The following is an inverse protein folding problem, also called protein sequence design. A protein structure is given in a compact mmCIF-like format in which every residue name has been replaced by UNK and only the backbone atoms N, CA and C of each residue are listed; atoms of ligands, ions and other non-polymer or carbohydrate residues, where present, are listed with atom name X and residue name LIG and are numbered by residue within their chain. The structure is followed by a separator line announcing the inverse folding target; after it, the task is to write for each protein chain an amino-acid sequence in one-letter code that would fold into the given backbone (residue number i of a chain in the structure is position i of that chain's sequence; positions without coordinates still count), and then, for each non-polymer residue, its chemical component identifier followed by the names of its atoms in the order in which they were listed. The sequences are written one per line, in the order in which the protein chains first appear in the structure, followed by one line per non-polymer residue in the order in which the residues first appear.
data_IF_531601588807
#
_entry.id   IF_531601588807
#
_cell.length_a   1.000
_cell.length_b   1.000
_cell.length_c   1.000
_cell.angle_alpha   90.00
_cell.angle_beta   90.00
_cell.angle_gamma   90.00
#
_symmetry.space_group_name_H-M   'P 1'
#
loop_
_entity.id
_entity.type
_entity.pdbx_description
1 polymer ?
#
# COMPACT_ATOMS: atom_id res chain seq x y z
N UNK A 1 -28.86 29.85 30.20
CA UNK A 1 -28.89 29.69 31.66
C UNK A 1 -28.65 27.91 31.46
N UNK A 2 -30.00 27.23 30.86
CA UNK A 2 -30.69 25.75 31.17
C UNK A 2 -29.34 24.76 30.70
N UNK A 3 -28.70 25.15 30.08
CA UNK A 3 -27.46 24.32 30.08
C UNK A 3 -26.19 24.00 31.22
N UNK A 4 -25.74 25.12 31.96
CA UNK A 4 -25.36 24.97 32.43
C UNK A 4 -25.89 24.34 34.43
N UNK A 5 -27.36 24.13 34.49
CA UNK A 5 -27.94 23.93 35.29
C UNK A 5 -27.62 22.21 35.30
N UNK A 6 -27.76 21.78 34.10
CA UNK A 6 -27.64 20.44 33.73
C UNK A 6 -26.59 19.48 33.81
N UNK A 7 -25.54 20.16 33.49
CA UNK A 7 -24.47 20.05 34.32
C UNK A 7 -23.82 19.89 35.73
N UNK A 8 -24.31 21.24 36.03
CA UNK A 8 -24.25 20.65 37.74
C UNK A 8 -25.20 19.43 38.46
N UNK A 9 -25.88 19.51 37.69
CA UNK A 9 -27.16 18.16 38.07
C UNK A 9 -25.92 16.74 38.15
N UNK A 10 -25.75 16.80 36.44
CA UNK A 10 -24.30 15.56 36.09
C UNK A 10 -23.31 15.30 37.13
N UNK A 11 -22.97 16.59 37.33
CA UNK A 11 -21.37 16.39 38.13
C UNK A 11 -21.59 16.13 39.44
N UNK A 12 -22.70 16.51 40.34
CA UNK A 12 -23.66 15.94 41.35
C UNK A 12 -24.15 14.57 41.79
N UNK A 13 -24.75 14.24 40.69
CA UNK A 13 -24.74 12.91 40.29
C UNK A 13 -23.36 11.74 40.47
N UNK A 14 -22.99 12.57 39.68
CA UNK A 14 -21.53 11.40 39.40
C UNK A 14 -20.42 11.25 41.01
N UNK A 15 -20.71 12.40 41.35
CA UNK A 15 -19.79 12.22 43.11
C UNK A 15 -20.81 11.04 44.26
N UNK A 16 -21.94 11.14 44.31
CA UNK A 16 -22.51 10.60 44.71
C UNK A 16 -23.03 9.19 44.25
N UNK A 17 -22.29 8.53 43.05
CA UNK A 17 -22.24 7.49 42.61
C UNK A 17 -20.58 7.01 42.82
N UNK A 18 -20.08 7.58 43.79
CA UNK A 18 -18.65 7.53 43.88
C UNK A 18 -17.80 7.02 43.11
N UNK A 19 -17.66 7.64 42.14
CA UNK A 19 -16.38 8.31 41.02
C UNK A 19 -15.62 9.11 40.86
N UNK A 20 -14.20 8.63 41.30
CA UNK A 20 -13.16 9.29 41.86
C UNK A 20 -12.66 9.54 40.35
N UNK A 21 -12.43 11.10 40.23
CA UNK A 21 -11.76 11.80 39.34
C UNK A 21 -12.34 12.76 38.60
N UNK A 22 -13.00 12.85 38.77
CA UNK A 22 -14.06 14.27 37.89
C UNK A 22 -13.63 15.31 38.83
N UNK A 23 -13.27 16.57 38.57
CA UNK A 23 -12.92 17.99 39.43
C UNK A 23 -13.89 18.45 39.36
N UNK A 24 -14.23 19.13 40.39
CA UNK A 24 -15.43 20.03 40.89
C UNK A 24 -15.93 21.44 39.58
N UNK A 25 -16.53 21.90 39.25
CA UNK A 25 -17.06 22.96 38.49
C UNK A 25 -16.36 24.02 38.51
N UNK A 26 -15.61 24.19 39.62
CA UNK A 26 -14.62 25.83 39.97
C UNK A 26 -12.99 25.31 39.52
N UNK A 27 -13.03 24.58 39.57
CA UNK A 27 -11.25 24.17 39.37
C UNK A 27 -11.69 24.11 37.40
N UNK A 28 -12.84 23.94 37.02
CA UNK A 28 -12.61 23.82 35.69
C UNK A 28 -12.69 25.51 35.03
N UNK A 29 -12.84 26.37 35.28
CA UNK A 29 -12.92 27.66 35.22
C UNK A 29 -11.90 28.52 35.36
N UNK A 30 -11.31 27.83 35.77
CA UNK A 30 -9.71 28.98 35.72
C UNK A 30 -9.10 28.98 34.18
N UNK A 31 -8.80 30.24 34.02
CA UNK A 31 -8.16 30.53 32.70
C UNK A 31 -6.81 29.64 32.89
N UNK A 32 -6.81 28.75 31.75
CA UNK A 32 -5.51 27.82 31.35
C UNK A 32 -4.46 29.25 31.27
N UNK A 33 -3.90 29.21 32.28
CA UNK A 33 -2.23 30.41 31.72
C UNK A 33 -1.88 29.56 30.63
N UNK A 34 -1.27 30.86 29.20
CA UNK A 34 -0.91 30.13 28.24
C UNK A 34 0.94 29.82 28.70
N UNK A 35 0.74 28.66 28.90
CA UNK A 35 2.37 28.06 28.37
C UNK A 35 2.68 28.35 27.14
N UNK A 36 4.25 28.99 27.15
CA UNK A 36 4.81 29.34 26.06
C UNK A 36 5.28 27.97 25.23
N UNK A 37 5.00 27.95 24.29
CA UNK A 37 5.00 26.82 23.35
C UNK A 37 6.72 26.49 23.56
N UNK A 38 6.72 25.30 24.23
CA UNK A 38 8.20 24.73 24.64
C UNK A 38 9.05 24.31 23.55
N UNK A 39 9.42 24.51 22.76
CA UNK A 39 10.56 23.86 21.49
C UNK A 39 9.50 22.98 20.79
N UNK A 40 9.68 23.24 19.04
CA UNK A 40 9.72 22.22 18.19
C UNK A 40 9.95 21.00 18.26
N UNK A 41 9.49 19.98 18.68
CA UNK A 41 9.86 18.67 18.17
C UNK A 41 10.44 18.94 17.20
N UNK A 42 11.12 18.30 16.89
CA UNK A 42 12.17 18.26 15.29
C UNK A 42 11.46 16.63 14.81
N UNK A 43 10.88 16.84 14.11
CA UNK A 43 10.48 15.86 13.15
C UNK A 43 11.29 14.54 13.03
N UNK A 44 10.90 13.80 13.83
CA UNK A 44 11.83 12.34 13.57
C UNK A 44 12.11 12.35 12.20
N UNK A 45 13.27 11.93 11.68
CA UNK A 45 14.22 12.37 11.15
C UNK A 45 13.77 10.65 10.06
N UNK A 46 12.93 10.75 9.95
CA UNK A 46 12.68 9.17 8.58
C UNK A 46 14.13 8.73 8.27
N UNK A 47 14.24 7.12 8.84
CA UNK A 47 15.92 7.45 8.44
C UNK A 47 16.09 7.47 6.64
N UNK A 48 16.44 8.04 6.11
CA UNK A 48 16.82 7.89 4.86
C UNK A 48 16.90 6.81 4.29
N UNK A 49 16.47 6.60 3.47
CA UNK A 49 16.91 5.31 2.40
C UNK A 49 18.31 5.28 2.58
N UNK A 50 18.93 4.20 2.81
CA UNK A 50 20.42 4.35 2.56
C UNK A 50 20.72 4.97 0.67
N UNK A 51 21.06 5.92 1.10
CA UNK A 51 21.81 6.82 -0.35
C UNK A 51 23.01 5.32 -0.82
N UNK A 52 22.25 5.48 -2.06
CA UNK A 52 23.55 4.35 -2.59
C UNK A 52 24.92 4.68 -2.95
N UNK A 53 26.05 4.31 -2.87
CA UNK A 53 27.16 4.83 -3.40
C UNK A 53 27.66 4.55 -4.30
N UNK A 54 27.40 5.49 -5.23
CA UNK A 54 27.78 5.54 -6.93
C UNK A 54 28.74 4.26 -7.56
N UNK A 55 29.38 3.70 -6.61
CA UNK A 55 30.66 2.93 -7.28
C UNK A 55 30.74 1.39 -6.15
N UNK A 56 30.21 0.81 -7.06
CA UNK A 56 30.53 -0.61 -7.11
C UNK A 56 29.02 -1.29 -8.67
N UNK A 57 29.85 -1.58 -9.43
CA UNK A 57 29.40 -2.40 -10.44
C UNK A 57 30.04 -3.67 -10.37
N UNK A 58 29.28 -4.39 -10.34
CA UNK A 58 29.51 -6.12 -10.30
C UNK A 58 28.51 -6.20 -11.22
N UNK A 59 28.94 -7.07 -12.18
CA UNK A 59 28.30 -7.24 -13.63
C UNK A 59 27.24 -8.60 -13.09
N UNK A 60 25.97 -8.20 -13.48
CA UNK A 60 24.83 -9.49 -13.74
C UNK A 60 24.45 -9.68 -12.15
N UNK A 61 23.67 -9.48 -11.89
CA UNK A 61 22.62 -9.67 -10.57
C UNK A 61 21.18 -8.65 -10.20
N UNK A 62 20.19 -9.22 -10.20
CA UNK A 62 19.35 -8.65 -9.65
C UNK A 62 18.20 -9.03 -8.44
N UNK A 63 17.15 -8.50 -8.03
CA UNK A 63 16.37 -9.31 -6.94
C UNK A 63 15.51 -10.39 -7.62
N UNK A 64 15.06 -11.31 -6.62
CA UNK A 64 13.96 -12.29 -7.70
C UNK A 64 12.45 -11.26 -7.37
N UNK A 65 11.91 -11.64 -8.30
CA UNK A 65 10.47 -11.10 -8.12
C UNK A 65 9.71 -12.35 -7.83
N UNK A 66 9.39 -12.79 -6.61
CA UNK A 66 8.95 -14.13 -6.54
C UNK A 66 7.12 -13.90 -6.73
N UNK A 67 6.81 -12.53 -6.28
CA UNK A 67 4.90 -12.45 -6.44
C UNK A 67 5.02 -11.27 -6.63
N UNK A 68 4.58 -10.60 -8.00
CA UNK A 68 3.58 -9.60 -8.03
C UNK A 68 2.39 -9.74 -7.99
N UNK A 69 1.81 -8.63 -7.45
CA UNK A 69 0.09 -8.51 -7.21
C UNK A 69 -0.40 -6.92 -8.12
N UNK A 70 -1.27 -6.76 -8.51
CA UNK A 70 -2.53 -5.60 -9.10
C UNK A 70 -3.22 -5.69 -7.67
N UNK A 71 -3.03 -5.01 -7.51
CA UNK A 71 -4.27 -4.24 -5.98
C UNK A 71 -4.13 -2.35 -6.21
N UNK A 72 -5.26 -2.02 -6.41
CA UNK A 72 -5.42 -0.38 -6.43
C UNK A 72 -5.08 0.41 -5.42
N UNK A 73 -5.19 -0.09 -4.39
CA UNK A 73 -4.73 0.27 -2.67
C UNK A 73 -3.57 0.01 -2.37
N UNK A 74 -2.27 -0.50 -3.11
CA UNK A 74 -1.39 -1.02 -3.08
C UNK A 74 -1.51 -1.81 -1.62
N UNK A 75 -0.85 -1.07 -0.60
CA UNK A 75 -0.18 -1.58 1.10
C UNK A 75 -1.79 -1.54 1.46
N UNK A 76 -2.41 -2.23 2.00
CA UNK A 76 -3.31 -2.18 3.27
C UNK A 76 -3.42 -3.73 3.90
N UNK A 77 -4.50 -3.58 4.96
CA UNK A 77 -4.29 -4.60 5.60
C UNK A 77 -4.54 -6.19 4.92
N UNK A 78 -5.20 -6.45 4.22
CA UNK A 78 -5.52 -7.82 3.29
C UNK A 78 -3.93 -8.31 2.79
N UNK A 79 -3.35 -7.23 2.29
CA UNK A 79 -2.16 -7.66 1.40
C UNK A 79 -1.10 -7.33 3.10
N UNK A 80 -0.59 -6.62 3.30
CA UNK A 80 0.01 -6.66 4.94
C UNK A 80 0.06 -7.79 5.84
N UNK A 81 -1.61 -8.19 5.76
CA UNK A 81 -1.57 -9.16 6.84
C UNK A 81 -1.87 -10.48 6.18
N UNK A 82 -2.48 -11.28 4.87
CA UNK A 82 -2.56 -12.09 4.14
C UNK A 82 -1.20 -12.47 3.08
N UNK A 83 -1.27 -11.99 2.34
CA UNK A 83 -0.46 -11.71 1.15
C UNK A 83 1.04 -11.98 1.76
N UNK A 84 1.28 -11.04 2.18
CA UNK A 84 3.00 -11.37 2.59
C UNK A 84 3.12 -12.25 3.53
N UNK A 85 2.92 -12.63 4.79
CA UNK A 85 3.34 -13.46 5.15
C UNK A 85 2.62 -14.93 4.49
N UNK A 86 2.25 -15.43 3.72
CA UNK A 86 1.99 -15.88 2.57
C UNK A 86 3.27 -16.26 1.48
N UNK A 87 3.43 -15.37 1.01
CA UNK A 87 4.50 -15.32 0.17
C UNK A 87 5.73 -15.37 0.72
N UNK A 88 5.91 -14.67 2.18
CA UNK A 88 7.05 -14.45 3.16
C UNK A 88 8.62 -13.77 2.36
N UNK A 89 7.86 -12.42 1.62
CA UNK A 89 9.13 -12.14 0.71
C UNK A 89 10.12 -11.52 2.10
N UNK A 90 11.34 -11.37 1.45
CA UNK A 90 12.71 -10.44 2.21
C UNK A 90 11.74 -8.94 1.92
N UNK A 91 11.77 -8.85 0.59
CA UNK A 91 11.43 -7.04 0.67
C UNK A 91 10.02 -7.05 0.21
N UNK A 92 9.26 -5.91 0.49
CA UNK A 92 8.12 -5.68 -0.14
C UNK A 92 8.01 -4.27 -0.97
N UNK A 93 8.16 -4.17 -1.92
CA UNK A 93 7.92 -3.12 -2.79
C UNK A 93 6.62 -2.78 -3.19
N UNK A 94 5.69 -1.64 -2.41
CA UNK A 94 4.92 -0.67 -3.69
C UNK A 94 5.49 0.23 -4.83
N UNK A 95 4.66 -0.27 -5.74
CA UNK A 95 5.42 0.90 -6.63
C UNK A 95 4.46 1.64 -7.38
N UNK A 96 4.50 2.72 -7.33
CA UNK A 96 3.48 3.66 -7.79
C UNK A 96 3.92 4.64 -7.85
N UNK A 97 3.76 5.83 -9.25
CA UNK A 97 4.29 7.10 -9.46
C UNK A 97 3.72 8.10 -8.27
N UNK A 98 2.65 7.83 -8.18
CA UNK A 98 1.58 8.96 -7.58
C UNK A 98 1.60 8.55 -5.96
N UNK A 99 1.84 7.39 -5.89
CA UNK A 99 2.14 6.88 -4.07
C UNK A 99 3.14 7.43 -3.68
N UNK A 100 4.30 7.57 -4.10
CA UNK A 100 5.98 7.63 -4.56
C UNK A 100 6.17 8.71 -4.04
N UNK A 101 5.48 9.91 -5.26
CA UNK A 101 5.69 11.35 -5.22
C UNK A 101 4.63 12.30 -3.76
N UNK A 102 3.38 11.55 -3.71
CA UNK A 102 2.57 12.26 -2.36
C UNK A 102 3.19 11.40 -0.67
N UNK A 103 3.85 13.14 -0.35
CA UNK A 103 4.73 12.41 0.81
C UNK A 103 3.38 11.92 2.05
N UNK A 104 1.99 12.19 1.98
CA UNK A 104 1.17 12.19 2.89
C UNK A 104 0.77 10.39 2.48
N UNK A 105 0.91 10.32 1.14
CA UNK A 105 0.10 9.13 0.94
C UNK A 105 1.62 7.74 1.27
N UNK A 106 2.65 8.15 0.77
CA UNK A 106 3.77 7.44 1.37
C UNK A 106 3.87 6.90 2.36
N UNK A 107 3.61 7.70 3.70
CA UNK A 107 3.57 7.64 4.85
C UNK A 107 2.38 6.70 5.46
N UNK A 108 1.14 6.89 5.18
CA UNK A 108 0.19 6.19 5.45
C UNK A 108 0.23 5.08 4.95
N UNK A 109 0.34 4.46 3.38
CA UNK A 109 0.92 3.31 3.49
C UNK A 109 2.12 2.39 3.95
N UNK A 110 3.08 3.19 4.47
CA UNK A 110 4.11 2.52 5.35
C UNK A 110 3.63 2.02 6.46
N UNK A 111 2.59 3.06 7.09
CA UNK A 111 1.86 2.65 8.56
C UNK A 111 1.69 1.25 8.81
N UNK A 112 1.26 1.17 7.95
CA UNK A 112 0.02 0.05 7.36
C UNK A 112 1.05 -1.40 6.99
N UNK A 113 2.66 -0.82 6.57
CA UNK A 113 3.56 -2.26 6.03
C UNK A 113 3.82 -3.29 6.84
N UNK A 114 3.99 -4.43 6.69
CA UNK A 114 4.18 -5.43 7.49
C UNK A 114 5.36 -5.65 8.72
N UNK A 115 5.15 -5.95 9.53
CA UNK A 115 6.21 -5.82 10.54
C UNK A 115 7.19 -6.89 9.83
N UNK A 116 8.51 -6.77 10.58
CA UNK A 116 9.99 -7.59 10.18
C UNK A 116 9.75 -7.91 8.36
N UNK A 117 9.47 -7.10 7.81
CA UNK A 117 9.56 -7.19 6.18
C UNK A 117 9.62 -5.79 6.06
N UNK A 118 10.80 -5.42 4.86
CA UNK A 118 11.57 -4.14 4.48
C UNK A 118 10.78 -3.72 3.94
N UNK A 119 9.86 -2.54 4.08
CA UNK A 119 8.92 -2.66 3.25
C UNK A 119 9.49 -1.18 2.17
N UNK A 120 9.10 -1.13 1.14
CA UNK A 120 9.23 0.63 0.45
C UNK A 120 8.39 0.80 -0.34
N UNK A 121 7.82 2.32 -0.85
CA UNK A 121 6.82 2.58 -1.57
C UNK A 121 7.78 3.64 -2.83
N UNK A 122 8.23 3.16 -3.77
CA UNK A 122 8.81 3.78 -5.00
C UNK A 122 8.30 3.83 -6.31
N UNK A 123 8.68 5.03 -6.98
CA UNK A 123 8.26 5.47 -8.37
C UNK A 123 8.84 4.12 -8.90
N UNK A 124 8.01 3.71 -10.39
CA UNK A 124 8.15 2.89 -11.77
C UNK A 124 9.84 2.74 -11.77
N UNK A 125 10.24 3.55 -12.45
CA UNK A 125 11.74 4.08 -12.62
C UNK A 125 12.35 3.33 -11.06
N UNK A 126 12.41 3.75 -10.00
CA UNK A 126 13.00 3.71 -9.32
C UNK A 126 13.07 2.20 -8.56
N UNK A 127 11.67 1.45 -8.55
CA UNK A 127 11.28 0.06 -8.29
C UNK A 127 12.38 -1.00 -9.15
N UNK A 128 12.37 -0.30 -10.73
CA UNK A 128 13.53 -0.87 -11.54
C UNK A 128 14.63 -0.91 -11.32
N UNK A 129 14.98 -0.14 -11.23
CA UNK A 129 16.89 -0.10 -10.26
C UNK A 129 17.14 -0.46 -9.16
N UNK A 130 16.02 -0.50 -8.58
CA UNK A 130 16.22 -1.17 -7.20
C UNK A 130 16.58 -2.48 -7.68
N UNK A 131 15.42 -2.90 -8.13
CA UNK A 131 15.31 -4.85 -8.83
C UNK A 131 16.74 -5.20 -9.63
N UNK A 132 17.29 -4.24 -10.47
CA UNK A 132 18.41 -4.87 -11.33
C UNK A 132 19.77 -4.08 -10.70
N UNK A 133 19.61 -3.79 -9.35
CA UNK A 133 21.12 -3.56 -8.83
C UNK A 133 21.76 -4.56 -7.98
N UNK A 134 22.90 -5.31 -8.28
CA UNK A 134 23.83 -6.06 -8.18
C UNK A 134 23.28 -6.22 -6.63
N UNK A 135 23.79 -5.79 -5.65
CA UNK A 135 23.32 -5.34 -4.16
C UNK A 135 22.81 -5.94 -3.29
N UNK A 136 21.85 -6.43 -4.42
CA UNK A 136 20.23 -7.08 -4.18
C UNK A 136 20.11 -8.58 -4.56
N UNK A 137 20.93 -8.91 -5.51
CA UNK A 137 21.24 -10.79 -5.95
C UNK A 137 20.32 -11.28 -5.10
N UNK A 138 19.25 -11.96 -5.93
CA UNK A 138 18.68 -12.93 -5.24
C UNK A 138 17.94 -12.53 -3.83
N UNK A 139 17.25 -11.47 -3.59
CA UNK A 139 16.52 -10.69 -2.85
C UNK A 139 15.19 -11.25 -3.29
N UNK A 140 14.76 -11.92 -2.41
CA UNK A 140 13.03 -12.82 -2.56
C UNK A 140 12.10 -11.01 -2.20
N UNK A 141 11.40 -10.67 -3.37
CA UNK A 141 10.69 -9.34 -3.62
C UNK A 141 9.54 -9.57 -4.00
N UNK A 142 8.78 -9.51 -2.96
CA UNK A 142 7.08 -8.97 -3.88
C UNK A 142 6.89 -7.59 -4.19
N UNK A 143 6.32 -7.45 -5.16
CA UNK A 143 5.55 -6.10 -5.51
C UNK A 143 4.17 -6.15 -5.31
N UNK A 144 3.01 -4.89 -5.59
CA UNK A 144 2.42 -4.29 -5.57
C UNK A 144 2.20 -2.87 -6.36
N UNK A 145 1.25 -2.90 -7.56
CA UNK A 145 0.92 -2.21 -8.31
C UNK A 145 -0.28 -1.65 -7.94
N UNK A 146 -0.49 -0.49 -8.93
CA UNK A 146 -1.96 0.13 -8.77
C UNK A 146 -2.85 -0.73 -10.06
N UNK A 147 -1.94 -0.87 -10.57
CA UNK A 147 -2.55 -1.26 -12.21
C UNK A 147 -1.55 -2.21 -13.68
N UNK A 148 -2.43 -2.75 -14.25
CA UNK A 148 -1.68 -3.55 -15.19
C UNK A 148 -0.51 -3.09 -16.18
N UNK A 149 -1.20 -0.75 -16.17
CA UNK A 149 -0.15 -0.36 -17.09
C UNK A 149 1.18 -0.22 -16.57
N UNK A 150 1.09 -0.33 -15.06
CA UNK A 150 2.00 -0.35 -13.77
C UNK A 150 3.02 -1.03 -14.09
N UNK A 151 2.37 -2.27 -14.23
CA UNK A 151 3.51 -3.70 -14.65
C UNK A 151 3.94 -3.69 -15.54
N UNK A 152 3.05 -3.33 -16.65
CA UNK A 152 3.96 -3.23 -18.34
C UNK A 152 5.15 -2.12 -17.91
N UNK A 153 5.04 -0.93 -17.19
CA UNK A 153 6.13 -0.40 -17.08
C UNK A 153 6.91 -0.78 -16.67
N UNK A 154 7.01 -1.64 -15.78
CA UNK A 154 7.78 -1.67 -14.42
C UNK A 154 8.52 -3.19 -15.32
N UNK A 155 8.06 -3.96 -16.45
CA UNK A 155 8.54 -4.65 -17.04
C UNK A 155 9.96 -4.23 -18.11
N UNK A 156 9.18 -3.00 -18.81
CA UNK A 156 9.99 -2.01 -19.46
C UNK A 156 11.26 -1.51 -19.11
N UNK A 157 11.17 -1.90 -17.76
CA UNK A 157 12.43 -1.37 -16.41
C UNK A 157 13.31 -2.73 -16.12
N UNK A 158 13.30 -3.41 -17.16
CA UNK A 158 13.80 -5.04 -17.10
C UNK A 158 13.10 -5.91 -15.68
N UNK A 159 12.49 -5.53 -15.14
CA UNK A 159 12.26 -6.68 -14.41
C UNK A 159 11.27 -7.75 -14.71
N UNK A 160 11.66 -9.02 -14.33
CA UNK A 160 11.35 -10.40 -14.69
C UNK A 160 9.87 -10.36 -13.55
N UNK A 161 9.16 -10.60 -14.68
CA UNK A 161 7.74 -11.12 -13.87
C UNK A 161 7.19 -12.15 -14.72
N UNK A 162 6.86 -13.08 -14.69
CA UNK A 162 6.29 -14.88 -15.56
C UNK A 162 5.02 -14.25 -15.11
N UNK A 163 4.62 -14.25 -14.05
CA UNK A 163 3.44 -14.28 -13.26
C UNK A 163 2.60 -12.85 -12.87
N UNK A 164 1.42 -12.46 -12.52
CA UNK A 164 0.83 -11.35 -12.23
C UNK A 164 -0.42 -12.05 -11.40
N UNK A 165 -0.79 -11.69 -10.10
CA UNK A 165 -1.94 -11.93 -9.41
C UNK A 165 -2.62 -10.56 -9.16
N UNK A 166 -3.77 -10.42 -9.78
CA UNK A 166 -5.12 -9.58 -10.02
C UNK A 166 -5.67 -9.65 -8.96
N UNK A 167 -5.53 -8.89 -7.89
CA UNK A 167 -5.93 -8.94 -6.74
C UNK A 167 -7.38 -8.08 -5.94
N UNK A 168 -7.36 -6.73 -6.62
CA UNK A 168 -8.60 -6.02 -6.11
C UNK A 168 -8.11 -4.81 -7.00
N UNK A 169 -8.66 -4.08 -7.71
CA UNK A 169 -9.11 -2.84 -8.61
C UNK A 169 -10.65 -2.14 -8.33
N UNK A 170 -10.95 -1.56 -7.37
CA UNK A 170 -11.64 -0.28 -6.88
C UNK A 170 -12.12 0.01 -8.17
N UNK A 171 -13.65 0.28 -8.50
CA UNK A 171 -14.57 0.67 -9.01
C UNK A 171 -14.28 2.39 -9.54
N UNK A 172 -14.61 2.75 -10.72
CA UNK A 172 -14.19 4.15 -11.37
C UNK A 172 -15.26 4.11 -12.22
N UNK A 173 -15.80 5.12 -12.39
CA UNK A 173 -16.99 5.75 -13.40
C UNK A 173 -16.21 5.07 -15.36
N UNK A 174 -17.18 4.26 -16.39
CA UNK A 174 -16.72 3.96 -16.99
C UNK A 174 -15.82 2.70 -16.83
N UNK A 175 -15.50 1.95 -16.28
CA UNK A 175 -14.81 0.99 -15.94
C UNK A 175 -15.23 -0.30 -16.25
N UNK A 176 -14.97 -1.52 -17.07
CA UNK A 176 -15.63 -2.55 -17.27
C UNK A 176 -15.39 -3.83 -15.70
N UNK A 177 -16.29 -4.78 -15.39
CA UNK A 177 -16.58 -5.32 -14.63
C UNK A 177 -15.71 -6.93 -15.00
N UNK A 178 -14.72 -7.01 -14.18
CA UNK A 178 -13.91 -8.75 -14.60
C UNK A 178 -13.97 -9.28 -13.41
N UNK A 179 -14.41 -9.51 -12.64
CA UNK A 179 -14.70 -10.14 -11.53
C UNK A 179 -15.53 -9.50 -10.45
N UNK A 180 -15.26 -9.81 -9.26
CA UNK A 180 -16.82 -8.83 -7.98
C UNK A 180 -15.82 -8.16 -7.49
N UNK A 181 -14.13 -8.07 -7.32
CA UNK A 181 -13.20 -7.12 -6.80
C UNK A 181 -12.31 -6.96 -8.23
N UNK A 182 -12.36 -6.99 -9.41
CA UNK A 182 -11.54 -6.44 -10.39
C UNK A 182 -12.45 -6.16 -11.31
N UNK A 183 -12.06 -4.13 -11.59
CA UNK A 183 -12.44 -3.53 -12.72
C UNK A 183 -11.54 -3.20 -13.82
N UNK A 184 -11.76 -3.02 -14.63
CA UNK A 184 -10.42 -2.20 -15.65
C UNK A 184 -11.45 -1.06 -16.55
N UNK A 185 -10.42 -0.61 -17.11
CA UNK A 185 -10.81 0.67 -17.54
C UNK A 185 -10.37 0.13 -19.48
N UNK A 186 -10.36 0.89 -20.72
CA UNK A 186 -10.14 0.53 -21.61
C UNK A 186 -8.42 0.37 -21.53
N UNK A 187 -7.75 1.13 -21.28
CA UNK A 187 -5.96 1.27 -20.99
C UNK A 187 -5.75 0.04 -20.09
N UNK A 188 -6.49 -0.07 -19.06
CA UNK A 188 -5.99 -1.51 -18.11
C UNK A 188 -6.35 -2.59 -19.39
N UNK A 189 -7.76 -2.94 -19.78
CA UNK A 189 -7.80 -3.73 -20.74
C UNK A 189 -6.55 -4.03 -22.35
N UNK A 190 -6.06 -2.81 -22.56
CA UNK A 190 -5.02 -2.97 -23.21
C UNK A 190 -3.88 -3.21 -22.29
N UNK A 191 -3.42 -3.09 -21.82
CA UNK A 191 -2.22 -3.23 -20.76
C UNK A 191 -2.44 -5.11 -20.05
N UNK A 192 -3.70 -5.40 -20.27
CA UNK A 192 -3.84 -7.16 -19.75
C UNK A 192 -3.45 -7.76 -21.32
N UNK A 193 -4.04 -7.51 -22.28
CA UNK A 193 -3.65 -7.84 -23.72
C UNK A 193 -1.74 -7.39 -23.89
N UNK A 194 -1.31 -7.00 -23.32
CA UNK A 194 -0.26 -6.39 -23.49
C UNK A 194 0.50 -7.43 -22.83
N UNK A 195 0.39 -7.65 -21.37
CA UNK A 195 0.91 -8.62 -20.66
C UNK A 195 1.00 -10.07 -21.13
N UNK A 196 -0.60 -10.00 -21.36
CA UNK A 196 -0.48 -11.83 -22.18
C UNK A 196 0.40 -11.80 -23.19
N UNK A 197 0.42 -11.44 -24.08
CA UNK A 197 1.74 -11.04 -25.64
C UNK A 197 2.89 -11.00 -25.18
N UNK A 198 3.17 -10.10 -23.93
CA UNK A 198 4.65 -10.82 -23.57
C UNK A 198 4.86 -12.20 -22.72
N UNK A 199 3.56 -13.18 -22.45
CA UNK A 199 3.59 -14.21 -22.22
C UNK A 199 3.51 -14.61 -20.28
N UNK A 200 3.36 -12.95 -19.76
CA UNK A 200 2.74 -13.31 -18.65
C UNK A 200 1.77 -13.70 -18.00
N UNK A 201 2.09 -14.75 -17.14
CA UNK A 201 0.12 -15.40 -17.03
C UNK A 201 -0.17 -14.13 -15.75
N UNK A 202 -1.80 -14.15 -16.24
CA UNK A 202 -2.56 -13.20 -15.48
C UNK A 202 -3.95 -14.37 -14.56
N UNK A 203 -3.87 -14.37 -13.23
CA UNK A 203 -4.87 -14.59 -12.47
C UNK A 203 -5.52 -13.42 -11.52
N UNK A 204 -6.78 -13.87 -11.44
CA UNK A 204 -7.64 -13.45 -10.41
C UNK A 204 -7.12 -14.28 -9.73
N UNK A 205 -7.36 -13.83 -8.06
CA UNK A 205 -7.05 -14.20 -7.00
C UNK A 205 -7.01 -13.15 -5.64
N UNK A 206 -8.13 -12.77 -4.74
CA UNK A 206 -8.42 -12.46 -3.99
C UNK A 206 -7.81 -12.25 -2.74
N UNK A 207 -7.76 -13.97 -2.41
CA UNK A 207 -6.86 -14.35 -0.65
C UNK A 207 -6.22 -15.49 -1.20
N UNK A 208 -5.16 -15.71 -0.68
CA UNK A 208 -4.42 -16.41 -1.15
C UNK A 208 -5.30 -18.08 -1.00
N UNK A 209 -6.17 -18.53 -0.23
CA UNK A 209 -7.24 -19.38 -0.32
C UNK A 209 -8.71 -19.45 -0.92
N UNK A 210 -8.47 -18.45 -1.80
CA UNK A 210 -9.41 -18.31 -2.85
C UNK A 210 -8.98 -18.99 -4.47
N UNK A 211 -9.51 -19.79 -4.89
CA UNK A 211 -9.09 -20.69 -6.27
C UNK A 211 -8.80 -19.14 -7.28
N UNK A 212 -7.81 -19.25 -7.92
CA UNK A 212 -7.08 -18.82 -9.51
C UNK A 212 -7.95 -18.97 -10.10
N UNK A 213 -8.24 -17.94 -11.03
CA UNK A 213 -8.86 -18.09 -12.32
C UNK A 213 -7.96 -17.24 -13.42
N UNK A 214 -7.97 -17.84 -14.42
CA UNK A 214 -7.10 -17.25 -15.30
C UNK A 214 -7.97 -16.33 -16.04
N UNK A 215 -7.26 -14.92 -15.85
CA UNK A 215 -7.79 -13.73 -16.47
C UNK A 215 -8.08 -13.80 -18.33
N UNK A 216 -7.29 -14.71 -19.24
CA UNK A 216 -7.38 -14.40 -20.18
C UNK A 216 -8.63 -15.04 -20.65
N UNK A 217 -9.20 -16.67 -19.62
CA UNK A 217 -10.30 -17.25 -20.02
C UNK A 217 -11.81 -15.64 -19.34
N UNK A 218 -11.70 -15.38 -18.61
CA UNK A 218 -12.75 -14.07 -18.17
C UNK A 218 -12.48 -13.02 -19.54
N UNK A 219 -11.29 -12.69 -19.70
CA UNK A 219 -11.69 -11.61 -20.79
C UNK A 219 -12.32 -12.29 -22.21
N UNK A 220 -11.88 -13.68 -22.54
CA UNK A 220 -12.37 -14.19 -23.74
C UNK A 220 -13.73 -14.49 -23.26
N UNK A 221 -14.90 -14.98 -22.32
CA UNK A 221 -15.82 -14.95 -21.58
C UNK A 221 -16.66 -13.91 -22.14
N UNK A 222 -16.21 -12.71 -21.75
CA UNK A 222 -16.50 -11.36 -22.07
C UNK A 222 -16.41 -10.52 -22.84
N UNK A 223 -15.95 -11.05 -24.37
CA UNK A 223 -15.23 -11.11 -25.52
C UNK A 223 -14.40 -9.96 -25.34
N UNK A 224 -13.77 -9.89 -24.46
CA UNK A 224 -12.52 -8.58 -23.92
C UNK A 224 -11.24 -9.10 -24.86
N UNK A 225 -11.32 -10.17 -25.38
CA UNK A 225 -9.66 -11.10 -25.66
C UNK A 225 -8.99 -10.06 -26.82
N UNK A 226 -9.77 -9.27 -27.28
CA UNK A 226 -8.98 -8.82 -29.19
C UNK A 226 -8.33 -7.52 -28.26
#
# INVERSE_FOLDING_TARGET
GRKNATLKGLVAKAHKAGVKGIRSFQEANQPVQEEKPSQEAKPAETPAAPEIPAEQQVEGGHMDAIFTRIDSRLIHGQVAGTWVPYVAPQTFIAASDAAAHDKLRKSLLLQVAPAGVKTNVLDIAKAGRVYNNPKYTGMKTMFVLESPVDVVRLLDEGVEIPEVNVGGVTYKTGMTQLSEAVYASEEDLDAYRELLKRGVKLYVQQLPNHNPVDLAKILKEKGLAS
#
